data_IF_814549640267
#
_entry.id   IF_814549640267
#
_cell.length_a   1.000
_cell.length_b   1.000
_cell.length_c   1.000
_cell.angle_alpha   90.00
_cell.angle_beta   90.00
_cell.angle_gamma   90.00
#
_symmetry.space_group_name_H-M   'P 1'
#
loop_
_entity.id
_entity.type
_entity.pdbx_description
1 polymer ?
#
# COMPACT_ATOMS: atom_id res chain seq x y z
N UNK A 1 8.46 11.35 -3.14
CA UNK A 1 9.43 10.71 -2.16
C UNK A 1 9.46 10.49 -1.25
N UNK A 2 10.11 9.21 -1.00
CA UNK A 2 10.54 8.33 0.54
C UNK A 2 12.15 8.48 0.85
N UNK A 3 12.30 8.61 1.51
CA UNK A 3 14.25 8.36 1.93
C UNK A 3 14.31 8.48 3.40
N UNK A 4 15.02 7.40 4.00
CA UNK A 4 15.23 7.23 5.26
C UNK A 4 16.27 6.33 5.22
N UNK A 5 16.22 6.21 6.96
CA UNK A 5 17.54 5.19 7.54
C UNK A 5 17.10 3.50 7.46
N UNK A 6 17.64 2.74 6.90
CA UNK A 6 16.77 1.25 6.86
C UNK A 6 16.29 0.63 8.01
N UNK A 7 15.86 -0.17 7.75
CA UNK A 7 15.09 -1.06 9.23
C UNK A 7 15.97 -2.20 9.37
N UNK A 8 16.75 -2.20 9.07
CA UNK A 8 18.32 -3.41 9.53
C UNK A 8 19.22 -2.50 8.85
N UNK A 9 20.51 -2.96 10.07
CA UNK A 9 22.07 -2.78 9.93
C UNK A 9 22.58 -3.47 8.90
N UNK A 10 22.27 -4.59 8.27
CA UNK A 10 22.87 -5.55 7.90
C UNK A 10 22.33 -5.19 6.29
N UNK A 11 21.55 -4.80 5.72
CA UNK A 11 20.97 -4.80 4.44
C UNK A 11 19.82 -3.29 4.39
N UNK A 12 19.92 -2.98 3.15
CA UNK A 12 18.77 -1.80 3.05
C UNK A 12 17.25 -2.98 2.87
N UNK A 13 16.14 -2.33 4.12
CA UNK A 13 15.00 -3.07 4.18
C UNK A 13 14.22 -2.00 4.53
N UNK A 14 13.19 -2.12 3.93
CA UNK A 14 11.38 -1.45 4.32
C UNK A 14 11.07 -1.28 6.01
N UNK A 15 10.75 -2.43 6.13
CA UNK A 15 10.43 -3.01 7.46
C UNK A 15 11.35 -2.62 8.48
N UNK A 16 10.89 -1.48 9.72
CA UNK A 16 11.36 -1.31 10.39
C UNK A 16 12.23 0.18 10.30
N UNK A 17 12.00 0.67 9.12
CA UNK A 17 12.29 2.02 8.55
C UNK A 17 11.91 2.98 9.19
N UNK A 18 12.66 4.30 9.50
CA UNK A 18 12.03 5.88 9.69
C UNK A 18 12.63 6.27 8.54
N UNK A 19 11.51 7.29 7.83
CA UNK A 19 11.68 7.71 6.98
C UNK A 19 10.84 8.98 6.78
N UNK A 20 11.62 10.09 5.96
CA UNK A 20 10.63 11.36 5.82
C UNK A 20 10.23 10.90 4.05
N UNK A 21 8.98 11.24 3.80
CA UNK A 21 7.62 11.50 2.80
C UNK A 21 7.96 12.98 2.59
N UNK A 22 8.74 12.91 1.65
CA UNK A 22 8.36 14.57 0.90
C UNK A 22 7.58 14.53 -0.50
N UNK A 23 7.14 15.98 -0.47
CA UNK A 23 5.86 15.95 -1.96
C UNK A 23 5.94 17.48 -1.98
N UNK A 24 5.34 17.74 -3.07
CA UNK A 24 5.25 19.14 -3.67
C UNK A 24 3.51 19.54 -3.34
N UNK A 25 2.94 20.04 -3.22
CA UNK A 25 1.29 20.35 -3.56
C UNK A 25 1.28 21.72 -3.95
N UNK A 26 1.30 21.95 -4.99
CA UNK A 26 1.27 23.75 -5.86
C UNK A 26 2.61 23.93 -5.60
N UNK A 27 2.79 24.70 -5.12
CA UNK A 27 4.65 25.55 -4.61
C UNK A 27 4.72 25.10 -3.07
N UNK A 28 3.63 24.30 -2.17
CA UNK A 28 4.27 24.02 -0.95
C UNK A 28 5.01 22.69 -1.02
N UNK A 29 6.02 23.04 0.05
CA UNK A 29 6.78 21.82 -0.06
C UNK A 29 6.09 20.89 1.24
N UNK A 30 6.13 19.51 1.34
CA UNK A 30 6.18 19.09 3.12
C UNK A 30 7.20 17.94 3.05
N UNK A 31 7.45 17.69 3.99
CA UNK A 31 8.76 16.54 4.50
C UNK A 31 8.24 16.49 5.58
N UNK A 32 7.51 15.62 5.94
CA UNK A 32 6.71 14.46 7.56
C UNK A 32 7.76 13.35 7.48
N UNK A 33 7.86 13.22 8.90
CA UNK A 33 8.56 11.97 9.35
C UNK A 33 7.10 10.56 9.60
N UNK A 34 7.92 9.30 8.87
CA UNK A 34 7.22 8.36 9.19
C UNK A 34 7.64 6.80 9.57
N UNK A 35 7.36 6.30 10.73
CA UNK A 35 7.44 4.99 11.03
C UNK A 35 7.06 3.84 9.82
N UNK A 36 8.28 2.58 9.93
CA UNK A 36 7.06 1.72 8.75
C UNK A 36 7.38 0.72 9.22
N UNK A 37 6.15 -0.29 10.13
CA UNK A 37 5.41 -0.88 11.04
C UNK A 37 5.75 -2.34 10.69
N UNK A 38 4.56 -2.24 9.21
CA UNK A 38 3.97 -3.31 8.10
C UNK A 38 4.48 -2.64 6.76
N UNK A 39 4.39 -3.46 6.08
CA UNK A 39 4.09 -3.45 4.23
C UNK A 39 2.67 -3.25 3.87
N UNK A 40 2.14 -1.96 4.38
CA UNK A 40 1.32 -1.79 3.56
C UNK A 40 0.87 -0.49 4.25
N UNK A 41 -0.32 0.25 3.71
CA UNK A 41 -0.41 1.81 4.05
C UNK A 41 -1.01 1.92 5.65
N UNK A 42 -0.80 2.77 6.39
CA UNK A 42 -1.34 3.14 7.39
C UNK A 42 -2.84 2.82 7.65
N UNK A 43 -2.77 1.48 8.53
CA UNK A 43 -4.03 1.38 9.19
C UNK A 43 -4.59 0.98 10.98
N UNK A 44 -5.70 1.11 11.06
CA UNK A 44 -5.68 0.78 12.28
C UNK A 44 -5.81 -0.86 12.62
N UNK A 45 -5.20 -1.29 13.11
CA UNK A 45 -5.02 -3.04 13.75
C UNK A 45 -5.53 -3.31 15.23
N UNK A 46 -6.81 -3.18 15.25
CA UNK A 46 -7.12 -3.21 17.03
C UNK A 46 -7.37 -2.43 17.79
N UNK A 47 -7.08 -1.15 17.37
CA UNK A 47 -7.07 0.35 17.92
C UNK A 47 -5.73 0.82 17.74
N UNK A 48 -4.71 0.31 17.30
CA UNK A 48 -3.12 0.80 17.19
C UNK A 48 -2.89 0.68 15.22
N UNK A 49 -2.06 2.07 15.23
CA UNK A 49 -2.24 2.21 13.96
C UNK A 49 -0.29 1.61 13.62
N UNK A 50 -0.40 0.35 12.10
CA UNK A 50 0.68 -0.24 11.76
C UNK A 50 0.52 0.30 10.19
N UNK A 51 1.62 -0.31 9.71
CA UNK A 51 1.77 0.16 8.46
C UNK A 51 3.41 1.48 8.32
N UNK A 52 2.80 2.00 6.95
CA UNK A 52 3.90 3.60 6.27
C UNK A 52 3.03 4.01 7.43
N UNK A 53 2.78 4.58 8.84
CA UNK A 53 2.43 5.77 9.52
C UNK A 53 3.13 7.06 9.69
N UNK A 54 2.52 7.90 9.62
CA UNK A 54 3.41 9.41 9.89
C UNK A 54 3.33 9.08 11.99
N UNK A 55 4.56 9.49 12.53
CA UNK A 55 5.31 9.28 13.69
C UNK A 55 4.17 9.49 14.57
N UNK A 56 3.66 10.52 14.60
CA UNK A 56 2.47 11.31 15.60
C UNK A 56 1.29 10.00 15.61
N UNK A 57 1.24 9.60 14.68
CA UNK A 57 0.14 8.38 14.67
C UNK A 57 0.45 7.10 15.24
N UNK A 58 1.52 6.78 15.51
CA UNK A 58 2.39 5.67 16.39
C UNK A 58 2.59 5.88 17.70
N UNK A 59 2.74 7.41 18.31
CA UNK A 59 3.09 7.70 19.15
C UNK A 59 4.12 8.74 19.47
N UNK A 60 4.82 9.04 18.16
CA UNK A 60 6.11 9.80 17.92
C UNK A 60 5.40 11.12 17.73
N UNK A 61 6.70 12.07 16.92
CA UNK A 61 6.86 13.29 16.70
C UNK A 61 6.76 13.26 15.25
N UNK A 62 6.55 14.33 14.37
CA UNK A 62 7.21 14.64 13.27
C UNK A 62 8.57 15.69 13.34
N UNK A 63 10.00 14.69 13.17
CA UNK A 63 10.95 15.32 13.46
C UNK A 63 11.42 16.35 12.13
N UNK A 64 10.81 16.33 11.52
CA UNK A 64 11.11 17.18 10.28
C UNK A 64 10.88 18.32 10.22
N UNK A 65 11.30 19.42 9.76
CA UNK A 65 11.39 20.64 9.78
C UNK A 65 11.54 20.87 8.23
N UNK A 66 10.58 21.65 7.53
CA UNK A 66 10.44 22.19 6.02
C UNK A 66 11.16 23.52 6.26
N UNK A 67 12.05 23.41 5.35
CA UNK A 67 13.08 24.57 5.09
C UNK A 67 12.75 25.17 3.59
N UNK A 68 12.90 24.88 2.35
CA UNK A 68 12.45 25.30 1.17
C UNK A 68 12.12 24.41 0.03
N UNK A 69 11.10 24.78 -0.41
CA UNK A 69 10.63 23.93 -1.48
C UNK A 69 10.48 24.86 -2.66
N UNK A 70 11.32 24.60 -3.94
CA UNK A 70 11.28 24.82 -5.57
C UNK A 70 11.11 23.97 -6.45
N UNK A 71 11.22 24.41 -7.73
CA UNK A 71 10.69 23.89 -9.02
C UNK A 71 12.06 24.18 -9.32
N UNK A 72 12.99 23.27 -10.72
CA UNK A 72 13.69 24.32 -10.94
C UNK A 72 14.43 23.30 -12.65
N UNK A 73 13.87 23.78 -12.97
CA UNK A 73 14.36 22.63 -15.06
C UNK A 73 13.56 21.47 -14.57
N UNK A 74 12.47 21.71 -14.34
CA UNK A 74 11.58 20.63 -13.87
C UNK A 74 11.40 19.44 -12.96
N UNK A 75 12.55 19.30 -12.08
CA UNK A 75 13.25 18.65 -10.72
C UNK A 75 12.45 19.63 -9.96
N UNK A 76 11.94 18.60 -9.34
CA UNK A 76 11.29 19.17 -7.90
C UNK A 76 12.65 19.58 -6.40
N UNK A 77 12.63 20.04 -5.88
CA UNK A 77 13.71 20.25 -5.06
C UNK A 77 13.00 20.82 -3.45
N UNK A 78 13.26 19.87 -2.37
CA UNK A 78 12.54 19.96 -1.05
C UNK A 78 13.46 19.82 -0.46
N UNK A 79 14.30 20.97 0.18
CA UNK A 79 14.88 21.08 1.54
C UNK A 79 14.40 20.95 2.75
N UNK A 80 14.69 20.28 3.79
CA UNK A 80 14.01 20.12 5.11
C UNK A 80 15.63 20.01 5.92
N UNK A 81 14.97 19.92 7.21
CA UNK A 81 16.28 19.60 8.29
C UNK A 81 15.32 18.53 9.83
N UNK A 82 16.41 17.67 9.87
CA UNK A 82 15.77 17.17 11.02
C UNK A 82 17.24 17.06 12.06
N UNK A 83 16.58 16.71 13.45
CA UNK A 83 17.83 16.20 14.26
C UNK A 83 18.23 14.85 14.43
N UNK A 84 19.71 15.03 14.26
CA UNK A 84 20.44 13.91 14.53
C UNK A 84 20.36 12.33 15.26
N UNK A 85 19.93 13.23 16.54
CA UNK A 85 19.21 12.10 17.48
C UNK A 85 18.20 13.18 17.98
N UNK A 86 16.75 12.35 18.32
CA UNK A 86 15.51 12.32 18.11
C UNK A 86 15.02 12.24 19.44
N UNK A 87 14.45 12.64 20.28
CA UNK A 87 13.98 12.55 21.68
C UNK A 87 12.40 11.60 21.42
N UNK A 88 12.44 10.98 20.12
CA UNK A 88 11.44 10.21 19.78
C UNK A 88 11.96 8.80 19.63
N UNK A 89 11.66 7.90 20.53
CA UNK A 89 11.88 6.46 20.96
C UNK A 89 11.47 5.81 19.67
N UNK A 90 10.59 5.94 18.64
CA UNK A 90 10.62 5.79 17.65
C UNK A 90 11.53 5.61 16.10
N UNK A 91 12.25 6.43 16.54
CA UNK A 91 13.31 7.54 15.37
C UNK A 91 14.79 6.64 15.35
N UNK A 92 14.87 6.40 14.38
CA UNK A 92 16.56 6.07 14.33
C UNK A 92 17.42 7.06 14.55
N UNK A 93 18.85 6.89 14.91
CA UNK A 93 19.82 7.94 14.92
C UNK A 93 20.38 7.96 13.51
N UNK A 94 20.89 8.98 13.18
CA UNK A 94 21.77 9.24 11.68
C UNK A 94 23.33 9.98 12.30
N UNK A 95 23.78 8.37 12.39
CA UNK A 95 24.98 8.05 12.98
C UNK A 95 26.43 9.11 12.17
N UNK A 96 27.19 9.78 13.06
CA UNK A 96 28.06 10.88 11.99
C UNK A 96 29.39 9.87 11.80
N UNK A 97 29.01 8.50 12.09
CA UNK A 97 30.76 7.90 11.70
C UNK A 97 29.97 6.74 11.10
N UNK A 98 30.60 6.15 9.72
CA UNK A 98 30.50 4.72 8.96
C UNK A 98 29.51 5.01 8.61
N UNK A 99 29.49 4.22 7.40
CA UNK A 99 28.28 3.90 6.51
C UNK A 99 27.35 3.01 7.32
N UNK A 100 25.62 3.58 6.90
CA UNK A 100 24.49 3.14 7.21
C UNK A 100 24.26 2.16 6.14
N UNK A 101 22.70 1.44 5.70
CA UNK A 101 21.93 1.25 5.15
C UNK A 101 20.80 2.55 4.91
N UNK A 102 20.51 2.69 3.65
CA UNK A 102 19.43 3.62 3.88
C UNK A 102 18.46 2.96 2.61
N UNK A 103 17.00 3.53 2.37
CA UNK A 103 16.19 3.28 1.59
C UNK A 103 15.55 4.40 1.24
N UNK A 104 15.11 4.26 -0.24
CA UNK A 104 14.38 5.11 -0.32
C UNK A 104 13.04 4.92 -1.96
N UNK A 105 12.39 5.76 -2.27
CA UNK A 105 11.27 5.06 -3.06
C UNK A 105 10.73 6.48 -3.95
N UNK A 106 9.92 6.23 -4.78
CA UNK A 106 9.09 7.13 -5.75
C UNK A 106 7.87 6.50 -5.51
N UNK A 107 6.48 7.15 -6.22
CA UNK A 107 5.48 6.48 -6.01
C UNK A 107 4.30 7.71 -5.46
N UNK A 108 3.10 7.42 -6.44
CA UNK A 108 2.18 8.28 -5.73
C UNK A 108 1.72 8.33 -4.45
N UNK A 109 1.24 9.20 -3.69
CA UNK A 109 0.38 9.46 -2.91
C UNK A 109 -1.37 9.49 -2.65
N UNK A 110 -2.09 9.09 -2.12
CA UNK A 110 -3.67 8.60 -2.11
C UNK A 110 -4.20 10.38 -2.24
N UNK A 111 -5.49 10.24 -1.86
CA UNK A 111 -6.64 11.45 -1.60
C UNK A 111 -6.05 11.86 -0.51
N UNK A 112 -5.46 11.06 0.53
CA UNK A 112 -5.16 11.92 1.81
C UNK A 112 -4.05 12.45 1.60
N UNK A 113 -2.83 12.15 0.78
CA UNK A 113 -1.80 12.25 0.69
C UNK A 113 -1.07 11.46 1.44
N UNK A 114 -1.37 10.22 1.76
CA UNK A 114 -0.64 9.29 2.30
C UNK A 114 0.18 8.35 1.23
N UNK A 115 1.25 7.89 1.35
CA UNK A 115 1.85 6.88 0.79
C UNK A 115 1.39 5.58 0.64
N UNK A 116 1.19 5.27 -0.73
CA UNK A 116 0.75 3.98 -1.51
C UNK A 116 1.77 3.23 -2.17
N UNK A 117 1.60 1.83 -2.93
CA UNK A 117 2.98 1.48 -3.22
C UNK A 117 3.67 2.50 -3.83
N UNK A 118 4.81 2.23 -4.26
CA UNK A 118 5.87 2.81 -4.77
C UNK A 118 6.36 2.38 -6.36
N UNK A 119 6.76 3.29 -7.27
CA UNK A 119 6.78 2.63 -8.21
C UNK A 119 8.09 2.54 -8.70
N UNK A 120 8.88 3.02 -8.36
CA UNK A 120 10.53 2.80 -8.05
C UNK A 120 11.20 2.60 -7.09
N UNK A 121 11.71 2.16 -6.61
CA UNK A 121 13.23 1.64 -5.76
C UNK A 121 14.10 0.47 -5.65
N UNK A 122 15.00 0.62 -5.29
CA UNK A 122 16.18 -0.14 -5.14
C UNK A 122 15.93 -1.76 -4.73
N UNK A 123 16.51 -2.73 -5.50
CA UNK A 123 16.55 -4.06 -5.14
C UNK A 123 17.59 -4.38 -4.37
N UNK A 124 18.96 -3.57 -4.31
CA UNK A 124 20.04 -3.86 -4.00
C UNK A 124 20.26 -2.95 -2.59
N UNK A 125 21.15 -2.99 -1.79
CA UNK A 125 21.95 -2.43 -0.49
C UNK A 125 22.30 -1.17 -1.44
N UNK A 126 21.75 0.03 -0.69
CA UNK A 126 22.27 1.27 -0.76
C UNK A 126 22.87 1.71 0.77
N UNK A 127 24.64 1.49 0.66
CA UNK A 127 24.64 2.78 2.05
C UNK A 127 25.44 4.03 1.52
N UNK A 128 25.45 4.87 2.38
CA UNK A 128 25.70 6.07 2.49
C UNK A 128 26.53 6.26 3.82
N UNK A 129 27.37 7.33 3.85
CA UNK A 129 28.50 7.69 4.93
C UNK A 129 27.66 9.20 5.45
N UNK A 130 27.19 9.59 6.18
CA UNK A 130 26.44 10.65 6.17
C UNK A 130 27.82 11.97 7.34
N UNK A 131 28.78 11.67 8.11
CA UNK A 131 29.40 12.72 8.39
C UNK A 131 31.00 12.34 7.64
N UNK A 132 30.88 12.44 6.39
CA UNK A 132 31.89 13.06 5.83
C UNK A 132 32.93 14.19 6.17
N UNK A 133 34.22 14.01 6.37
CA UNK A 133 34.77 14.88 6.29
C UNK A 133 35.27 16.04 4.96
N UNK A 134 35.34 15.65 3.75
CA UNK A 134 35.16 16.46 2.68
C UNK A 134 33.69 16.47 1.73
N UNK A 135 33.41 17.32 1.47
CA UNK A 135 32.01 17.34 0.23
C UNK A 135 32.37 16.72 -0.55
N UNK A 136 31.89 15.69 -1.19
CA UNK A 136 31.82 15.05 -2.46
C UNK A 136 30.46 14.99 -3.09
N UNK A 137 30.34 15.49 -4.57
CA UNK A 137 28.81 15.43 -5.44
C UNK A 137 29.61 14.45 -6.20
N UNK A 138 28.57 13.19 -6.18
CA UNK A 138 28.70 12.21 -7.45
C UNK A 138 27.31 12.33 -8.26
N UNK A 139 26.33 13.21 -7.76
CA UNK A 139 25.73 14.05 -8.26
C UNK A 139 25.60 13.95 -10.12
N UNK A 140 24.88 12.94 -10.70
CA UNK A 140 24.76 13.36 -12.36
C UNK A 140 23.97 13.92 -12.94
N UNK A 141 23.95 14.69 -14.31
CA UNK A 141 22.84 15.63 -14.19
C UNK A 141 21.81 14.23 -14.71
N UNK A 142 20.26 14.33 -15.01
CA UNK A 142 19.45 14.01 -15.62
C UNK A 142 19.75 14.34 -16.75
N UNK A 143 19.64 13.76 -17.62
CA UNK A 143 19.99 13.82 -19.33
C UNK A 143 19.07 12.86 -19.81
N UNK A 144 17.49 12.64 -19.86
CA UNK A 144 17.02 11.89 -20.30
C UNK A 144 15.76 11.65 -18.94
N UNK A 145 14.32 12.17 -20.00
CA UNK A 145 13.24 11.97 -19.90
C UNK A 145 12.82 10.58 -19.65
N UNK A 146 12.24 9.71 -18.97
CA UNK A 146 11.64 8.34 -19.13
C UNK A 146 10.03 8.66 -20.07
N UNK A 147 9.38 8.85 -21.02
CA UNK A 147 8.42 9.13 -21.78
C UNK A 147 7.45 8.41 -22.07
N UNK A 148 8.10 7.27 -22.29
CA UNK A 148 6.92 6.29 -22.03
C UNK A 148 6.09 5.46 -21.30
N UNK A 149 5.08 6.27 -21.69
CA UNK A 149 3.93 5.61 -20.27
C UNK A 149 3.61 4.66 -21.09
N UNK A 150 3.29 2.99 -20.89
CA UNK A 150 2.58 2.20 -21.64
C UNK A 150 1.65 1.83 -20.92
N UNK A 151 0.84 1.07 -22.26
CA UNK A 151 -0.70 1.75 -21.94
C UNK A 151 -0.95 0.70 -21.10
N UNK A 152 -2.36 1.12 -19.89
CA UNK A 152 -2.68 0.29 -19.02
C UNK A 152 -3.16 -1.18 -19.92
N UNK A 153 -3.13 -1.94 -18.88
CA UNK A 153 -3.67 -3.63 -19.17
C UNK A 153 -5.68 -3.23 -19.00
N UNK A 154 -5.92 -3.41 -20.06
CA UNK A 154 -7.42 -3.55 -20.73
C UNK A 154 -8.17 -4.27 -18.99
N UNK A 155 -9.10 -3.15 -18.32
CA UNK A 155 -9.98 -3.92 -17.48
C UNK A 155 -10.85 -4.62 -17.60
N UNK A 156 -10.78 -5.59 -16.48
CA UNK A 156 -11.56 -6.60 -17.07
C UNK A 156 -13.10 -6.65 -16.55
N UNK A 157 -14.16 -6.86 -17.38
CA UNK A 157 -15.45 -7.02 -17.07
C UNK A 157 -16.52 -8.31 -16.88
N UNK A 158 -17.05 -8.15 -15.84
CA UNK A 158 -17.91 -9.76 -15.68
C UNK A 158 -19.68 -8.63 -15.87
N UNK A 159 -20.20 -9.23 -16.85
CA UNK A 159 -21.11 -9.04 -17.45
C UNK A 159 -22.23 -9.67 -17.52
N UNK A 160 -22.10 -10.97 -17.50
CA UNK A 160 -22.59 -12.65 -17.54
C UNK A 160 -24.08 -12.64 -16.36
N UNK A 161 -25.00 -12.78 -17.27
CA UNK A 161 -25.85 -12.31 -16.24
C UNK A 161 -26.51 -13.92 -15.74
N UNK A 162 -26.21 -15.09 -15.79
CA UNK A 162 -25.70 -16.30 -15.40
C UNK A 162 -25.12 -15.86 -13.80
N UNK A 163 -24.04 -15.31 -13.83
CA UNK A 163 -22.88 -15.16 -12.61
C UNK A 163 -24.01 -14.84 -11.60
N UNK A 164 -23.82 -15.41 -10.55
CA UNK A 164 -24.46 -14.98 -9.13
C UNK A 164 -23.56 -15.40 -8.12
N UNK A 165 -22.42 -16.06 -8.21
CA UNK A 165 -21.26 -15.99 -7.17
C UNK A 165 -19.76 -15.36 -7.45
N UNK A 166 -19.19 -14.59 -6.96
CA UNK A 166 -18.41 -13.94 -7.25
C UNK A 166 -17.09 -14.75 -6.18
N UNK A 167 -15.92 -15.15 -6.79
CA UNK A 167 -14.87 -15.22 -5.82
C UNK A 167 -14.12 -14.30 -5.91
N UNK A 168 -13.61 -13.80 -4.90
CA UNK A 168 -12.70 -12.43 -4.18
C UNK A 168 -11.38 -13.10 -3.88
N UNK A 169 -10.06 -12.61 -3.95
CA UNK A 169 -8.83 -13.08 -3.95
C UNK A 169 -7.93 -12.50 -3.68
N UNK A 170 -6.86 -12.45 -2.91
CA UNK A 170 -5.94 -11.36 -3.09
C UNK A 170 -4.36 -11.50 -3.95
N UNK A 171 -4.43 -10.33 -4.44
CA UNK A 171 -2.83 -10.64 -5.63
C UNK A 171 -2.40 -9.17 -5.65
N UNK A 172 -1.06 -9.42 -6.48
CA UNK A 172 -0.31 -8.53 -6.73
C UNK A 172 -1.22 -7.08 -7.61
N UNK A 173 -0.80 -5.68 -7.26
CA UNK A 173 -1.77 -4.54 -7.56
C UNK A 173 -1.65 -4.50 -9.63
N UNK A 174 0.14 -5.03 -9.56
CA UNK A 174 0.35 -5.45 -11.44
C UNK A 174 0.82 -3.85 -11.89
N UNK A 175 1.27 -3.68 -10.92
CA UNK A 175 2.24 -2.29 -11.44
C UNK A 175 1.11 -0.98 -11.69
N UNK A 176 2.21 -0.19 -12.94
CA UNK A 176 1.28 0.83 -13.35
C UNK A 176 0.61 0.66 -14.69
N UNK A 177 0.95 -0.37 -15.12
CA UNK A 177 -0.15 -1.36 -16.13
C UNK A 177 -1.30 -1.79 -15.40
N UNK A 178 -1.29 -2.31 -14.07
CA UNK A 178 -2.59 -3.17 -13.68
C UNK A 178 -3.57 -2.03 -13.03
N UNK A 179 -3.54 -2.04 -11.67
CA UNK A 179 -4.76 -1.24 -11.15
C UNK A 179 -4.72 0.14 -10.74
N UNK A 180 -3.70 0.62 -10.87
CA UNK A 180 -3.24 1.84 -11.18
C UNK A 180 -3.60 2.43 -12.79
N UNK A 181 -3.07 2.20 -13.42
CA UNK A 181 -3.42 2.55 -14.71
C UNK A 181 -5.05 1.97 -15.05
N UNK A 182 -5.60 1.00 -14.95
CA UNK A 182 -7.16 1.22 -15.10
C UNK A 182 -7.99 1.70 -14.64
N UNK A 183 -7.98 1.95 -13.04
CA UNK A 183 -8.87 2.66 -12.64
C UNK A 183 -8.25 4.31 -12.36
N UNK A 184 -7.14 5.00 -12.79
CA UNK A 184 -6.71 5.66 -12.28
C UNK A 184 -6.24 6.28 -10.76
N UNK A 185 -6.10 4.98 -10.06
CA UNK A 185 -5.92 5.45 -8.72
C UNK A 185 -5.18 5.11 -8.44
N UNK A 186 -4.47 5.85 -6.64
CA UNK A 186 -3.44 4.76 -6.75
C UNK A 186 -3.81 3.15 -6.05
N UNK A 187 -2.93 2.70 -5.86
CA UNK A 187 -2.78 1.24 -5.63
C UNK A 187 -2.13 0.77 -4.61
N UNK A 188 -2.46 0.07 -3.57
CA UNK A 188 -1.91 -0.62 -2.04
C UNK A 188 -0.46 -1.63 -3.16
N UNK A 189 -0.19 -2.30 -1.99
CA UNK A 189 0.66 -3.73 -2.81
C UNK A 189 -0.34 -4.75 -2.90
N UNK A 190 -1.47 -4.81 -3.00
CA UNK A 190 -2.61 -5.65 -3.46
C UNK A 190 -4.20 -5.09 -3.72
N UNK A 191 -4.55 -5.91 -4.74
CA UNK A 191 -5.78 -5.31 -4.96
C UNK A 191 -6.73 -7.07 -4.95
N UNK A 192 -7.50 -6.28 -5.38
CA UNK A 192 -8.73 -7.76 -5.30
C UNK A 192 -9.15 -8.32 -7.08
N UNK A 193 -8.85 -9.69 -7.04
CA UNK A 193 -8.94 -10.27 -8.06
C UNK A 193 -10.40 -11.00 -8.14
N UNK A 194 -11.71 -10.57 -9.20
CA UNK A 194 -12.68 -11.26 -8.69
C UNK A 194 -12.67 -12.06 -10.26
N UNK A 195 -13.04 -13.36 -10.12
CA UNK A 195 -13.38 -14.66 -10.74
C UNK A 195 -11.79 -14.70 -11.71
N UNK A 196 -10.45 -14.17 -11.05
CA UNK A 196 -9.50 -14.02 -11.96
C UNK A 196 -9.21 -12.79 -12.53
N UNK A 197 -9.97 -11.99 -12.18
CA UNK A 197 -9.87 -10.72 -13.29
C UNK A 197 -9.68 -9.62 -12.12
N UNK A 198 -8.20 -8.81 -12.27
CA UNK A 198 -7.78 -7.77 -11.55
C UNK A 198 -8.84 -6.60 -11.69
N UNK A 199 -9.36 -6.27 -10.27
CA UNK A 199 -10.51 -5.23 -10.15
C UNK A 199 -11.71 -5.10 -11.36
N UNK A 200 -12.47 -5.83 -11.54
CA UNK A 200 -13.08 -5.97 -12.69
C UNK A 200 -14.30 -4.81 -12.68
N UNK A 201 -14.78 -4.24 -13.31
CA UNK A 201 -16.36 -4.25 -13.36
C UNK A 201 -17.36 -5.06 -13.47
N UNK A 202 -18.11 -4.75 -12.22
CA UNK A 202 -19.31 -6.23 -12.04
C UNK A 202 -20.55 -5.19 -12.74
N UNK A 203 -21.42 -5.71 -13.71
CA UNK A 203 -22.55 -5.80 -14.01
C UNK A 203 -23.58 -6.36 -13.64
N UNK A 204 -24.20 -5.80 -12.39
CA UNK A 204 -25.39 -6.55 -11.88
C UNK A 204 -26.93 -6.42 -12.12
N UNK A 205 -27.83 -7.43 -11.71
CA UNK A 205 -28.96 -6.94 -12.30
C UNK A 205 -29.93 -6.31 -10.96
N UNK A 206 -30.74 -5.22 -10.70
CA UNK A 206 -31.66 -4.96 -9.97
C UNK A 206 -32.24 -6.07 -9.14
N UNK A 207 -32.75 -6.47 -7.85
CA UNK A 207 -33.58 -7.76 -7.77
C UNK A 207 -33.35 -8.73 -7.55
N UNK A 208 -31.90 -9.42 -7.41
CA UNK A 208 -31.36 -10.17 -7.90
C UNK A 208 -30.19 -10.67 -6.16
N UNK A 209 -30.38 -11.67 -5.88
CA UNK A 209 -29.19 -11.74 -4.94
C UNK A 209 -27.46 -12.32 -5.34
N UNK A 210 -26.79 -12.08 -4.78
CA UNK A 210 -25.58 -11.93 -5.33
C UNK A 210 -24.40 -12.59 -4.40
N UNK A 211 -23.76 -13.45 -4.54
CA UNK A 211 -22.65 -14.02 -3.04
C UNK A 211 -21.29 -13.43 -3.44
N UNK A 212 -20.79 -13.13 -2.40
CA UNK A 212 -19.17 -12.99 -2.55
C UNK A 212 -18.77 -13.82 -1.61
N UNK A 213 -17.38 -14.82 -2.70
CA UNK A 213 -17.04 -15.74 -1.37
C UNK A 213 -15.71 -14.92 -1.49
N UNK A 214 -15.06 -14.59 -0.10
CA UNK A 214 -14.02 -13.73 0.24
C UNK A 214 -12.73 -14.40 1.09
N UNK A 215 -11.82 -13.94 0.11
CA UNK A 215 -10.52 -14.96 0.60
C UNK A 215 -9.42 -13.81 0.87
N UNK A 216 -9.96 -12.73 1.36
CA UNK A 216 -8.98 -12.00 2.01
C UNK A 216 -7.98 -11.73 3.45
N UNK A 217 -8.34 -12.77 3.85
CA UNK A 217 -7.80 -12.91 5.54
C UNK A 217 -9.04 -12.53 6.38
N UNK A 218 -8.93 -13.66 7.46
CA UNK A 218 -9.64 -13.72 8.60
C UNK A 218 -9.22 -13.04 9.84
N UNK A 219 -7.67 -13.38 9.87
CA UNK A 219 -7.17 -12.65 11.18
C UNK A 219 -6.66 -11.59 11.59
N UNK A 220 -7.76 -10.49 12.43
CA UNK A 220 -7.83 -8.80 12.46
C UNK A 220 -6.46 -8.66 13.01
N UNK A 221 -5.84 -9.73 13.12
CA UNK A 221 -4.61 -8.76 13.65
C UNK A 221 -3.58 -9.00 12.49
N UNK A 222 -3.35 -8.80 11.94
CA UNK A 222 -2.60 -8.78 10.59
C UNK A 222 -2.94 -7.29 9.50
N UNK A 223 -1.83 -6.87 9.96
CA UNK A 223 -1.76 -5.30 9.22
C UNK A 223 -2.21 -5.29 7.35
N UNK A 224 -1.47 -6.52 7.30
CA UNK A 224 -0.86 -6.74 5.74
C UNK A 224 -1.78 -8.03 4.84
N UNK A 225 -2.77 -8.71 5.59
CA UNK A 225 -3.62 -9.73 5.29
C UNK A 225 -4.73 -9.76 6.04
N UNK A 226 -5.09 -8.51 6.23
CA UNK A 226 -6.86 -8.55 6.85
C UNK A 226 -7.68 -7.65 5.82
N UNK A 227 -8.08 -8.14 4.75
CA UNK A 227 -9.07 -7.72 4.02
C UNK A 227 -9.97 -7.78 3.64
N UNK A 228 -11.66 -7.46 4.54
CA UNK A 228 -12.87 -7.67 4.42
C UNK A 228 -12.97 -6.94 3.34
N UNK A 229 -14.11 -7.94 2.66
CA UNK A 229 -14.83 -7.18 1.16
C UNK A 229 -15.80 -6.03 1.65
N UNK A 230 -15.64 -4.96 1.56
CA UNK A 230 -16.77 -3.93 1.67
C UNK A 230 -16.75 -3.45 0.57
N UNK A 231 -18.41 -3.46 0.02
CA UNK A 231 -19.06 -2.78 -1.23
C UNK A 231 -19.52 -1.19 -0.63
N UNK A 232 -19.22 -0.44 -1.03
CA UNK A 232 -19.73 1.19 -0.85
C UNK A 232 -19.88 2.07 -1.96
N UNK A 233 -20.58 3.45 -2.19
CA UNK A 233 -20.18 4.19 -2.87
C UNK A 233 -19.15 5.25 -3.08
N UNK A 234 -18.15 4.85 -1.83
CA UNK A 234 -17.66 5.42 -1.75
C UNK A 234 -16.20 5.43 -2.90
N UNK A 235 -15.81 6.09 -3.40
CA UNK A 235 -14.38 6.07 -4.41
C UNK A 235 -13.05 5.37 -4.44
N UNK A 236 -12.94 5.87 -3.65
CA UNK A 236 -11.17 5.66 -2.96
C UNK A 236 -11.10 4.74 -2.41
N UNK A 237 -11.70 3.83 -1.79
CA UNK A 237 -12.20 2.46 -0.85
C UNK A 237 -11.23 2.95 0.19
N UNK A 238 -11.08 1.75 1.44
CA UNK A 238 -10.21 2.13 2.58
C UNK A 238 -11.59 2.51 3.31
N UNK A 239 -12.84 2.10 3.56
CA UNK A 239 -13.70 2.76 4.45
C UNK A 239 -13.84 2.88 5.78
N UNK A 240 -12.71 1.60 6.51
CA UNK A 240 -12.26 1.66 7.91
C UNK A 240 -11.05 2.71 7.57
N UNK A 241 -10.78 3.44 6.88
CA UNK A 241 -9.53 4.58 7.37
C UNK A 241 -9.87 5.63 7.50
N UNK A 242 -11.41 5.93 6.97
CA UNK A 242 -11.93 7.31 6.75
C UNK A 242 -12.57 7.74 8.33
N UNK A 243 -12.58 8.82 9.12
CA UNK A 243 -13.36 9.16 10.01
C UNK A 243 -14.29 8.94 10.22
N UNK A 244 -14.97 8.72 11.30
CA UNK A 244 -16.57 8.48 12.02
C UNK A 244 -17.51 9.54 11.14
N UNK A 245 -17.24 10.55 11.02
CA UNK A 245 -17.81 11.56 10.13
C UNK A 245 -18.16 11.11 8.45
N UNK A 246 -16.84 11.21 7.69
CA UNK A 246 -16.80 10.71 6.77
C UNK A 246 -17.54 9.32 6.66
N UNK A 247 -17.19 8.31 7.19
CA UNK A 247 -18.46 7.16 7.07
C UNK A 247 -19.68 6.94 7.45
N UNK A 248 -20.13 7.87 8.24
CA UNK A 248 -21.61 8.15 8.34
C UNK A 248 -22.55 8.50 6.82
N UNK A 249 -21.19 9.14 5.82
CA UNK A 249 -22.22 9.95 4.93
C UNK A 249 -22.13 8.65 3.67
N UNK A 250 -20.98 7.49 3.55
CA UNK A 250 -21.22 6.72 3.03
C UNK A 250 -22.50 5.70 2.97
N UNK A 251 -22.39 5.24 1.80
CA UNK A 251 -23.57 4.34 1.49
C UNK A 251 -22.87 2.66 1.25
N UNK A 252 -23.19 2.36 2.58
CA UNK A 252 -22.37 0.83 2.61
C UNK A 252 -23.88 -0.29 2.16
N UNK A 253 -23.44 -1.03 0.84
CA UNK A 253 -24.20 -1.67 0.08
C UNK A 253 -24.29 -3.23 0.75
N UNK A 254 -23.18 -3.52 1.22
CA UNK A 254 -22.72 -4.78 1.46
C UNK A 254 -21.67 -4.90 2.65
N UNK A 255 -21.07 -6.11 3.55
CA UNK A 255 -20.02 -6.60 3.99
C UNK A 255 -19.64 -5.72 4.81
N UNK A 256 -21.07 -4.88 5.51
CA UNK A 256 -20.82 -4.54 7.17
C UNK A 256 -22.00 -4.99 7.85
N UNK A 257 -22.24 -5.15 8.99
CA UNK A 257 -22.75 -4.72 9.94
C UNK A 257 -23.04 -3.87 11.15
N UNK A 258 -23.66 -3.31 11.66
CA UNK A 258 -23.43 -1.83 12.65
C UNK A 258 -24.23 -2.50 13.90
N UNK A 259 -23.23 -2.19 15.01
CA UNK A 259 -23.17 -2.25 16.44
C UNK A 259 -24.40 -1.79 16.78
N UNK A 260 -24.96 -1.78 17.80
CA UNK A 260 -26.06 -1.36 18.51
C UNK A 260 -25.89 -0.18 18.96
N UNK A 261 -24.69 0.79 19.13
CA UNK A 261 -23.93 1.70 19.21
C UNK A 261 -24.12 2.42 17.81
N UNK A 262 -24.50 2.30 16.38
CA UNK A 262 -24.07 2.25 15.29
C UNK A 262 -22.86 2.31 14.68
N UNK A 263 -21.86 1.71 15.44
CA UNK A 263 -20.47 1.40 14.92
C UNK A 263 -20.36 0.47 13.58
N UNK A 264 -19.79 0.57 12.62
CA UNK A 264 -19.70 0.00 11.55
C UNK A 264 -18.49 -1.72 11.97
N UNK A 265 -19.06 -2.81 11.74
CA UNK A 265 -17.91 -4.09 11.82
C UNK A 265 -18.13 -4.91 10.46
N UNK A 266 -16.87 -5.02 9.59
CA UNK A 266 -16.86 -5.98 8.46
C UNK A 266 -17.00 -7.61 8.93
N UNK A 267 -18.08 -8.10 8.44
CA UNK A 267 -18.55 -9.04 8.11
C UNK A 267 -18.41 -9.76 6.94
N UNK A 268 -17.99 -9.64 6.19
CA UNK A 268 -17.07 -10.15 4.73
C UNK A 268 -15.59 -10.28 4.60
N UNK A 269 -15.07 -11.04 5.42
CA UNK A 269 -13.78 -11.33 5.95
C UNK A 269 -14.02 -13.21 5.62
N UNK A 270 -13.28 -13.85 5.28
CA UNK A 270 -13.02 -15.44 5.03
C UNK A 270 -11.46 -16.00 5.11
N UNK A 271 -11.06 -17.11 4.74
CA UNK A 271 -9.74 -17.90 4.71
C UNK A 271 -8.85 -17.00 4.09
N UNK A 272 -7.55 -16.77 4.11
CA UNK A 272 -6.94 -16.08 3.14
C UNK A 272 -6.25 -16.95 1.59
N UNK A 273 -6.63 -16.17 0.68
CA UNK A 273 -6.33 -16.56 -0.83
C UNK A 273 -5.62 -15.83 -1.58
N UNK A 274 -4.12 -15.57 -1.66
CA UNK A 274 -3.12 -14.86 -2.08
C UNK A 274 -2.17 -15.33 -3.43
N UNK A 275 -2.57 -14.47 -4.68
CA UNK A 275 -1.91 -14.92 -5.20
C UNK A 275 -0.60 -14.17 -5.20
N UNK A 276 0.83 -14.78 -5.68
CA UNK A 276 2.34 -13.94 -5.59
C UNK A 276 3.29 -14.12 -6.46
N UNK A 277 3.81 -13.72 -6.71
CA UNK A 277 4.97 -13.61 -7.51
C UNK A 277 5.78 -15.06 -7.19
N UNK A 278 6.36 -15.52 -8.30
CA UNK A 278 7.42 -16.79 -8.25
C UNK A 278 8.36 -16.21 -6.96
N UNK A 279 9.03 -17.61 -6.34
CA UNK A 279 10.03 -16.58 -5.31
C UNK A 279 11.48 -15.70 -6.28
N UNK A 280 11.95 -14.90 -5.55
CA UNK A 280 12.93 -14.42 -6.94
C UNK A 280 12.86 -13.59 -8.11
N UNK A 281 11.60 -13.06 -8.15
CA UNK A 281 10.46 -12.76 -9.39
C UNK A 281 10.97 -10.97 -8.85
N UNK A 282 11.53 -10.31 -9.78
CA UNK A 282 11.18 -8.76 -9.93
C UNK A 282 9.86 -8.22 -9.49
N UNK A 283 9.45 -7.99 -8.80
CA UNK A 283 7.91 -7.13 -9.28
C UNK A 283 8.33 -5.54 -9.98
N UNK A 284 8.99 -4.77 -10.31
CA UNK A 284 9.29 -3.84 -11.08
C UNK A 284 9.36 -3.93 -12.46
N UNK A 285 9.48 -5.64 -12.58
CA UNK A 285 9.03 -5.87 -14.09
C UNK A 285 7.68 -5.98 -14.38
N UNK A 286 6.74 -5.79 -12.96
CA UNK A 286 5.15 -6.06 -13.46
C UNK A 286 4.53 -5.55 -15.00
N UNK A 287 5.49 -4.06 -15.58
CA UNK A 287 4.71 -3.91 -16.22
C UNK A 287 5.40 -4.01 -17.68
N UNK A 288 6.10 -5.21 -17.58
CA UNK A 288 6.57 -5.78 -19.04
C UNK A 288 6.25 -7.08 -19.05
N UNK A 289 5.28 -7.14 -18.47
CA UNK A 289 4.06 -8.26 -19.11
C UNK A 289 3.40 -7.71 -20.39
N UNK A 290 3.10 -8.19 -21.57
CA UNK A 290 2.24 -7.41 -22.19
C UNK A 290 0.85 -7.19 -22.13
N UNK A 291 0.08 -8.41 -21.64
CA UNK A 291 -1.42 -8.16 -20.86
C UNK A 291 -1.32 -8.86 -19.79
N UNK A 292 -2.59 -8.15 -18.56
CA UNK A 292 -2.57 -8.82 -17.81
C UNK A 292 -3.09 -10.51 -17.49
N UNK A 293 -3.37 -10.84 -18.33
CA UNK A 293 -4.11 -12.14 -18.56
C UNK A 293 -2.72 -13.51 -18.63
N UNK A 294 -0.77 -12.78 -18.72
CA UNK A 294 0.05 -13.38 -18.69
C UNK A 294 0.72 -13.15 -17.27
N UNK A 295 0.55 -11.67 -17.06
CA UNK A 295 1.02 -11.84 -15.83
C UNK A 295 0.05 -12.90 -14.65
N UNK A 296 -1.40 -12.61 -14.77
CA UNK A 296 -2.17 -13.41 -14.05
C UNK A 296 -1.46 -14.99 -13.71
N UNK A 297 -1.08 -15.39 -14.94
CA UNK A 297 -0.82 -16.31 -15.34
C UNK A 297 0.79 -16.68 -14.67
N UNK A 298 1.51 -15.93 -14.10
CA UNK A 298 2.75 -16.00 -13.39
C UNK A 298 2.74 -16.15 -12.18
N UNK A 299 1.75 -15.78 -11.66
CA UNK A 299 1.45 -15.66 -10.19
C UNK A 299 1.10 -17.27 -9.63
N UNK A 300 1.34 -17.67 -8.26
CA UNK A 300 1.38 -18.80 -7.40
C UNK A 300 0.30 -18.95 -6.63
N UNK A 301 -0.74 -19.26 -6.44
CA UNK A 301 -1.60 -19.15 -5.38
C UNK A 301 -1.48 -19.92 -4.53
N UNK A 302 -0.99 -19.33 -3.11
CA UNK A 302 -1.40 -19.79 -1.85
C UNK A 302 -2.72 -19.54 -0.84
N UNK A 303 -3.60 -20.54 -0.62
CA UNK A 303 -4.70 -20.85 -0.21
C UNK A 303 -4.26 -21.25 1.63
N UNK A 304 -5.07 -20.87 2.52
CA UNK A 304 -4.96 -21.39 4.21
C UNK A 304 -6.32 -22.69 3.59
N UNK A 305 -5.67 -23.87 4.36
CA UNK A 305 -6.46 -24.77 4.58
C UNK A 305 -7.90 -24.26 5.61
N UNK A 306 -9.05 -24.33 4.90
CA UNK A 306 -10.12 -24.05 5.76
C UNK A 306 -10.42 -25.24 6.35
N UNK A 307 -10.07 -25.10 7.61
CA UNK A 307 -10.79 -25.99 8.65
C UNK A 307 -12.19 -25.97 8.84
N UNK A 308 -12.46 -27.12 8.19
CA UNK A 308 -13.93 -27.59 8.35
C UNK A 308 -13.77 -28.02 9.85
N UNK A 309 -14.29 -27.36 10.57
CA UNK A 309 -14.80 -27.62 11.57
C UNK A 309 -15.98 -28.57 11.86
N UNK A 310 -15.50 -29.97 11.83
CA UNK A 310 -16.74 -31.18 12.28
C UNK A 310 -17.23 -30.77 13.63
N UNK A 311 -18.25 -30.05 13.79
CA UNK A 311 -19.34 -30.24 15.19
C UNK A 311 -19.40 -31.19 14.82
N UNK A 312 -19.02 -32.40 16.01
CA UNK A 312 -19.70 -33.62 15.68
C UNK A 312 -21.01 -33.53 16.48
N UNK A 313 -21.80 -33.70 16.32
CA UNK A 313 -23.29 -33.74 16.78
C UNK A 313 -23.85 -34.73 18.23
N UNK A 314 -22.73 -34.73 19.41
CA UNK A 314 -22.48 -35.42 20.22
C UNK A 314 -22.14 -34.90 21.71
N UNK A 315 -22.88 -33.74 21.87
CA UNK A 315 -23.50 -33.67 23.43
C UNK A 315 -24.48 -32.82 23.43
N UNK A 316 -25.42 -32.92 23.63
CA UNK A 316 -26.93 -32.08 24.61
C UNK A 316 -27.59 -33.55 24.85
#
# INVERSE_FOLDING_TARGET
>A
MAFGISGSTEKSQMLGSDVTVAYLDGYRGFASDYNVTALTPCVRVLGQYKGVCKDELVGGQDSNQMHTASRDNGINIITFRRSLISPDPGDQPYPTEGSIYVIWAMGRLDHNKEPTFHDIYPKTDIRVELGRNESSSNCFSFTRSDTQLREPWAKGQIYDKTIRTFKAYLGPSGGKRGYQGATGQTSTSLAWYINGLLAPELWLRRGLTYSFRVYGGNNPHSAEFYHPLIITDEPHGGFDRLSDEAQSKVRVLTGVEYSRRGRPRPTAAGPLCLAKHKDLTDRRLDDDFPSFRKFNRSLIYTCEEVQHGVENPRDR
#
